data_IF_737305495862
#
_entry.id   IF_737305495862
#
_cell.length_a   1.000
_cell.length_b   1.000
_cell.length_c   1.000
_cell.angle_alpha   90.00
_cell.angle_beta   90.00
_cell.angle_gamma   90.00
#
_symmetry.space_group_name_H-M   'P 1'
#
loop_
_entity.id
_entity.type
_entity.pdbx_description
1 polymer ?
#
# COMPACT_ATOMS: atom_id res chain seq x y z
N UNK A 1 12.02 17.54 23.86
CA UNK A 1 12.00 18.08 22.68
C UNK A 1 13.10 18.49 21.92
N UNK A 2 12.82 18.27 20.54
CA UNK A 2 13.70 18.66 18.85
C UNK A 2 12.32 19.15 18.60
N UNK A 3 12.38 19.71 18.20
CA UNK A 3 11.60 20.60 17.38
C UNK A 3 12.34 20.30 16.03
N UNK A 4 11.85 19.19 14.78
CA UNK A 4 12.08 19.27 13.28
C UNK A 4 12.19 20.66 13.00
N UNK A 5 12.68 20.96 12.72
CA UNK A 5 12.78 22.77 12.09
C UNK A 5 11.97 22.71 10.88
N UNK A 6 10.74 22.88 10.80
CA UNK A 6 9.75 23.46 9.75
C UNK A 6 10.34 24.75 9.25
N UNK A 7 10.73 24.73 8.32
CA UNK A 7 11.06 25.30 7.12
C UNK A 7 10.03 26.13 6.69
N UNK A 8 9.46 26.74 6.60
CA UNK A 8 8.32 27.96 6.07
C UNK A 8 8.94 28.09 4.41
N UNK A 9 8.43 27.62 3.56
CA UNK A 9 8.61 28.27 2.37
C UNK A 9 8.00 29.40 1.46
N UNK A 10 7.89 30.73 1.72
CA UNK A 10 6.98 32.16 1.46
C UNK A 10 7.00 31.59 0.16
N UNK A 11 5.54 31.11 -0.95
CA UNK A 11 5.42 31.42 -1.67
C UNK A 11 5.24 32.71 -2.56
N UNK A 12 5.43 32.68 -3.59
CA UNK A 12 4.87 34.21 -4.40
C UNK A 12 4.37 33.77 -5.94
N UNK A 13 4.20 34.71 -6.60
CA UNK A 13 3.47 34.99 -7.52
C UNK A 13 1.61 34.48 -8.03
N UNK A 14 1.18 34.21 -9.13
CA UNK A 14 0.15 33.78 -9.00
C UNK A 14 0.36 32.68 -10.23
N UNK A 15 -0.52 31.78 -9.93
CA UNK A 15 -0.94 30.80 -10.59
C UNK A 15 -2.40 30.48 -11.37
N UNK A 16 -2.60 30.21 -13.06
CA UNK A 16 -3.98 30.43 -13.29
C UNK A 16 -4.68 29.01 -12.98
N UNK A 17 -5.89 29.21 -13.19
CA UNK A 17 -6.37 28.20 -13.28
C UNK A 17 -5.59 26.61 -14.04
N UNK A 18 -5.90 25.36 -13.61
CA UNK A 18 -4.58 24.48 -13.78
C UNK A 18 -3.26 24.93 -14.10
N UNK A 19 -2.52 25.10 -13.96
CA UNK A 19 -1.25 26.07 -13.83
C UNK A 19 -0.83 25.50 -12.41
N UNK A 20 0.44 25.48 -13.13
CA UNK A 20 1.75 24.27 -12.11
C UNK A 20 2.60 24.97 -11.58
N UNK A 21 3.10 25.22 -10.05
CA UNK A 21 4.24 25.89 -9.64
C UNK A 21 5.25 24.98 -8.87
N UNK A 22 6.69 25.50 -9.78
CA UNK A 22 7.37 24.50 -9.40
C UNK A 22 8.96 24.92 -8.16
N UNK A 23 8.72 24.19 -7.09
CA UNK A 23 9.75 24.50 -6.05
C UNK A 23 10.17 23.64 -6.57
N UNK A 24 11.82 24.32 -6.53
CA UNK A 24 13.14 23.14 -6.62
C UNK A 24 13.91 23.41 -6.02
N UNK A 25 15.05 22.56 -4.73
CA UNK A 25 15.58 22.68 -4.14
C UNK A 25 17.14 23.17 -5.45
N UNK A 26 17.64 24.12 -4.37
CA UNK A 26 19.15 24.63 -4.80
C UNK A 26 20.20 24.46 -3.71
N UNK A 27 21.32 24.17 -3.82
CA UNK A 27 22.51 24.36 -3.07
C UNK A 27 22.92 25.96 -3.05
N UNK A 28 22.11 27.19 -3.89
CA UNK A 28 22.38 28.66 -4.09
C UNK A 28 21.60 29.24 -3.50
N UNK A 29 21.79 30.22 -2.58
CA UNK A 29 21.08 31.42 -2.49
C UNK A 29 20.78 32.64 -3.00
N UNK A 30 21.02 32.00 -4.44
CA UNK A 30 21.38 33.25 -5.56
C UNK A 30 19.77 33.49 -6.14
N UNK A 31 19.46 34.87 -5.92
CA UNK A 31 18.30 34.96 -6.48
C UNK A 31 17.87 34.81 -8.05
N UNK A 32 18.74 34.83 -8.95
CA UNK A 32 18.96 34.11 -9.84
C UNK A 32 19.27 33.13 -10.38
N UNK A 33 18.49 31.78 -10.53
CA UNK A 33 18.52 30.53 -10.78
C UNK A 33 20.45 30.02 -11.82
N UNK A 34 20.88 29.48 -10.88
CA UNK A 34 21.97 29.02 -12.20
C UNK A 34 21.53 28.23 -12.98
N UNK A 35 22.09 28.16 -14.34
CA UNK A 35 21.69 27.81 -16.00
C UNK A 35 20.77 26.06 -15.50
N UNK A 36 21.71 26.04 -14.22
CA UNK A 36 21.58 24.04 -13.82
C UNK A 36 20.78 24.28 -11.92
N UNK A 37 19.82 23.98 -11.27
CA UNK A 37 19.75 23.90 -10.31
C UNK A 37 19.53 22.23 -9.72
N UNK A 38 18.23 21.88 -11.14
CA UNK A 38 17.49 20.33 -10.47
C UNK A 38 17.16 19.65 -12.01
N UNK A 39 16.62 20.67 -12.64
CA UNK A 39 16.45 20.95 -14.06
C UNK A 39 17.09 21.82 -15.17
N UNK A 40 17.43 20.95 -15.97
CA UNK A 40 17.88 22.06 -17.25
C UNK A 40 16.86 22.95 -17.34
N UNK A 41 17.22 24.61 -17.46
CA UNK A 41 16.14 25.75 -17.12
C UNK A 41 15.75 25.70 -18.80
N UNK A 42 16.24 25.12 -20.14
CA UNK A 42 15.66 25.12 -21.16
C UNK A 42 14.28 24.94 -21.23
N UNK A 43 14.45 23.38 -20.49
CA UNK A 43 13.05 22.66 -21.06
C UNK A 43 12.39 23.25 -19.76
N UNK A 44 12.45 23.16 -18.35
CA UNK A 44 11.45 23.60 -17.50
C UNK A 44 11.94 25.11 -16.72
N UNK A 45 10.70 25.89 -16.36
CA UNK A 45 11.30 27.12 -15.40
C UNK A 45 10.54 26.81 -13.91
N UNK A 46 11.63 26.78 -13.32
CA UNK A 46 11.73 26.90 -11.89
C UNK A 46 11.09 28.08 -11.34
N UNK A 47 10.45 28.06 -10.73
CA UNK A 47 8.83 29.27 -9.96
C UNK A 47 9.85 29.87 -8.96
N UNK A 48 10.45 28.83 -7.98
CA UNK A 48 10.84 29.44 -6.88
C UNK A 48 12.43 28.06 -6.37
N UNK A 49 13.04 28.73 -5.83
CA UNK A 49 14.33 27.96 -5.56
C UNK A 49 14.43 27.72 -3.53
N UNK A 50 14.48 27.09 -3.38
CA UNK A 50 14.34 26.55 -1.28
C UNK A 50 16.12 25.75 -1.11
N UNK A 51 16.32 26.21 0.22
CA UNK A 51 17.22 25.15 0.55
C UNK A 51 17.17 24.03 1.39
N UNK A 52 16.25 24.01 2.04
CA UNK A 52 15.76 22.87 3.07
C UNK A 52 15.55 21.59 2.00
N UNK A 53 16.12 20.56 2.77
CA UNK A 53 15.94 19.38 2.54
C UNK A 53 14.61 18.59 3.13
N UNK A 54 14.34 17.44 1.51
CA UNK A 54 13.37 16.50 2.33
C UNK A 54 14.21 15.04 2.30
N UNK A 55 13.66 14.27 3.24
CA UNK A 55 14.34 13.20 4.11
C UNK A 55 13.93 12.06 2.83
N UNK A 56 14.62 11.19 2.80
CA UNK A 56 14.07 9.99 1.84
C UNK A 56 13.28 8.91 2.91
N UNK A 57 13.34 9.24 4.41
CA UNK A 57 12.56 8.59 5.26
C UNK A 57 10.78 8.75 5.66
N UNK A 58 10.78 10.11 4.58
CA UNK A 58 9.11 11.08 4.69
C UNK A 58 9.43 11.94 5.57
N UNK A 59 8.37 12.60 4.57
CA UNK A 59 8.17 13.99 5.66
C UNK A 59 6.83 14.43 5.15
N UNK A 60 6.21 15.48 6.36
CA UNK A 60 4.50 16.08 5.48
C UNK A 60 5.02 17.23 5.08
N UNK A 61 4.23 17.70 4.05
CA UNK A 61 3.84 19.03 3.63
C UNK A 61 2.91 19.25 3.70
N UNK A 62 2.84 20.69 4.00
CA UNK A 62 1.68 21.36 4.16
C UNK A 62 1.15 22.76 2.87
N UNK A 63 0.43 22.43 2.68
CA UNK A 63 0.44 23.82 1.73
C UNK A 63 -0.93 25.09 2.72
N UNK A 64 -0.40 25.66 2.80
CA UNK A 64 -0.93 27.17 3.98
C UNK A 64 -1.55 28.63 2.97
N UNK A 65 -2.69 28.93 2.79
CA UNK A 65 -3.13 30.21 2.50
C UNK A 65 -2.15 31.42 3.51
N UNK A 66 -2.39 33.10 2.54
CA UNK A 66 -1.76 33.67 3.51
C UNK A 66 -2.13 33.97 5.35
N UNK A 67 -3.62 34.01 5.27
CA UNK A 67 -3.75 33.53 7.10
C UNK A 67 -3.06 32.63 7.69
N UNK A 68 -2.70 31.88 7.05
CA UNK A 68 -1.94 30.24 7.66
C UNK A 68 -2.97 29.17 8.19
N UNK A 69 -4.22 29.39 7.24
CA UNK A 69 -5.04 27.78 7.54
C UNK A 69 -4.67 26.98 6.31
N UNK A 70 -4.44 25.73 6.47
CA UNK A 70 -4.31 24.60 5.98
C UNK A 70 -5.44 24.53 4.63
N UNK A 71 -4.28 24.56 3.50
CA UNK A 71 -5.19 24.12 2.15
C UNK A 71 -5.02 22.56 1.64
N UNK A 72 -3.69 22.49 1.66
CA UNK A 72 -3.70 20.90 1.43
C UNK A 72 -2.27 20.09 1.88
N UNK A 73 -1.93 18.88 2.00
CA UNK A 73 -1.07 18.23 2.28
C UNK A 73 -0.46 17.40 0.99
N UNK A 74 1.05 16.90 1.53
CA UNK A 74 1.06 15.62 1.00
C UNK A 74 1.88 14.93 2.21
N UNK A 75 1.41 13.43 2.42
CA UNK A 75 1.77 12.45 3.68
C UNK A 75 1.57 12.85 4.75
N UNK A 76 0.24 13.33 4.92
CA UNK A 76 -0.41 13.79 6.15
C UNK A 76 -0.57 12.91 7.37
N UNK A 77 -0.71 11.44 6.95
CA UNK A 77 -0.07 10.39 8.05
C UNK A 77 0.70 10.38 8.59
N UNK A 78 2.10 10.76 7.73
CA UNK A 78 3.77 11.40 8.34
C UNK A 78 4.47 10.04 8.02
N UNK A 79 5.41 9.35 8.43
CA UNK A 79 6.12 8.26 8.11
C UNK A 79 6.40 8.20 7.00
N UNK A 80 6.95 7.06 6.11
CA UNK A 80 7.53 6.75 5.01
C UNK A 80 6.75 7.70 3.93
N UNK A 81 7.31 8.40 2.67
CA UNK A 81 6.79 8.69 1.52
C UNK A 81 6.12 7.34 1.16
N UNK A 82 4.45 7.25 0.65
CA UNK A 82 3.73 6.49 0.31
C UNK A 82 3.61 6.01 -1.07
N UNK A 83 4.43 7.44 -1.99
CA UNK A 83 5.07 6.32 -3.29
C UNK A 83 6.60 7.44 -3.85
N UNK A 84 7.06 7.47 -4.96
CA UNK A 84 8.12 7.67 -5.09
C UNK A 84 9.74 6.54 -4.90
N UNK A 85 10.66 6.48 -5.53
CA UNK A 85 11.80 5.45 -5.21
C UNK A 85 12.59 6.13 -5.71
N UNK A 86 13.61 5.86 -4.66
CA UNK A 86 15.12 6.34 -4.57
C UNK A 86 15.93 5.86 -5.74
N UNK A 87 15.75 4.38 -5.89
CA UNK A 87 16.38 4.00 -6.62
C UNK A 87 16.76 4.30 -8.09
N UNK A 88 15.43 4.75 -8.87
CA UNK A 88 15.98 5.34 -10.10
C UNK A 88 14.93 6.41 -10.23
N UNK A 89 15.07 7.45 -8.79
CA UNK A 89 14.54 8.60 -8.66
C UNK A 89 13.00 8.97 -9.19
N UNK A 90 12.31 8.43 -9.31
CA UNK A 90 10.73 7.81 -9.52
C UNK A 90 10.10 8.60 -8.77
N UNK A 91 9.91 10.44 -9.26
CA UNK A 91 8.70 11.09 -8.28
C UNK A 91 7.46 10.53 -7.54
N UNK A 92 6.88 11.16 -6.90
CA UNK A 92 6.01 10.76 -6.40
C UNK A 92 4.45 11.48 -7.08
N UNK A 93 3.54 11.06 -7.55
CA UNK A 93 2.74 11.99 -7.98
C UNK A 93 0.77 11.37 -7.45
N UNK A 94 0.41 12.72 -7.19
CA UNK A 94 -1.51 12.36 -6.45
C UNK A 94 -2.06 12.19 -7.82
N UNK A 95 -2.92 11.24 -7.74
CA UNK A 95 -3.36 10.90 -8.67
C UNK A 95 -5.43 11.47 -9.30
N UNK A 96 -5.50 12.41 -8.31
CA UNK A 96 -6.25 13.54 -8.47
C UNK A 96 -6.71 14.50 -7.62
N UNK A 97 -7.76 15.15 -8.25
CA UNK A 97 -8.57 15.69 -6.78
C UNK A 97 -9.17 14.84 -5.35
N UNK A 98 -8.17 14.08 -4.32
CA UNK A 98 -8.89 13.00 -3.35
C UNK A 98 -7.86 13.81 -2.10
N UNK A 99 -8.76 13.43 -1.04
CA UNK A 99 -8.22 14.14 -0.12
C UNK A 99 -6.77 13.37 0.16
N UNK A 100 -5.49 13.62 1.09
CA UNK A 100 -4.45 13.25 1.02
C UNK A 100 -4.34 11.82 1.85
N UNK A 101 -3.76 10.99 1.16
CA UNK A 101 -3.80 9.73 2.13
C UNK A 101 -2.61 8.93 1.89
N UNK A 102 -2.23 7.56 2.12
CA UNK A 102 -0.88 6.76 0.96
C UNK A 102 -1.55 6.70 0.20
N UNK A 103 -2.90 6.17 -0.43
CA UNK A 103 -3.67 5.46 -1.08
C UNK A 103 -3.81 6.78 -2.62
N UNK A 104 -4.05 8.14 -2.53
CA UNK A 104 -3.69 9.12 -3.15
C UNK A 104 -2.81 9.40 -3.71
N UNK A 105 -1.17 8.91 -3.92
CA UNK A 105 -0.09 8.94 -4.41
C UNK A 105 0.71 7.89 -5.04
N UNK A 106 1.18 7.73 -6.24
CA UNK A 106 1.14 6.77 -7.70
C UNK A 106 2.85 6.93 -7.56
N UNK A 107 3.62 6.03 -7.61
CA UNK A 107 5.54 6.07 -8.34
C UNK A 107 4.82 6.76 -9.53
N UNK A 108 5.46 7.89 -10.04
CA UNK A 108 5.88 7.83 -11.36
C UNK A 108 6.32 6.86 -12.04
N UNK A 109 5.54 5.95 -13.18
CA UNK A 109 5.59 4.77 -13.96
C UNK A 109 5.71 4.77 -15.79
N UNK A 110 5.24 6.41 -15.81
CA UNK A 110 4.94 6.85 -17.31
C UNK A 110 6.15 6.48 -18.44
N UNK A 111 5.95 6.48 -19.53
CA UNK A 111 7.02 6.84 -20.77
C UNK A 111 8.05 8.26 -20.02
N UNK A 112 9.11 8.13 -20.33
CA UNK A 112 9.73 9.37 -20.17
C UNK A 112 9.87 10.32 -20.81
N UNK A 113 8.54 10.52 -21.49
CA UNK A 113 8.27 11.62 -22.53
C UNK A 113 7.34 13.02 -21.78
N UNK A 114 7.78 13.40 -20.73
CA UNK A 114 8.04 14.51 -20.03
C UNK A 114 9.70 15.26 -20.78
N UNK A 115 9.66 16.14 -21.41
CA UNK A 115 10.52 16.40 -22.04
C UNK A 115 11.70 17.11 -21.33
N UNK A 116 11.22 17.27 -19.83
CA UNK A 116 12.17 17.70 -18.74
C UNK A 116 13.86 17.26 -18.29
N UNK A 117 14.38 17.48 -18.36
CA UNK A 117 15.76 16.67 -18.11
C UNK A 117 15.66 17.48 -16.96
N UNK A 118 16.93 16.58 -16.15
CA UNK A 118 17.71 17.21 -15.38
C UNK A 118 18.90 18.12 -15.48
N UNK A 119 19.66 18.37 -14.41
CA UNK A 119 20.59 19.24 -14.81
C UNK A 119 22.26 18.85 -15.20
N UNK A 120 22.03 17.76 -15.75
CA UNK A 120 23.22 16.43 -15.97
C UNK A 120 22.50 15.98 -17.35
N UNK A 121 21.42 16.44 -18.07
CA UNK A 121 20.57 15.93 -19.35
C UNK A 121 20.20 14.74 -19.12
N UNK A 122 20.02 13.76 -17.98
CA UNK A 122 18.77 12.99 -18.11
C UNK A 122 17.37 13.10 -17.91
N UNK A 123 16.58 12.31 -18.54
CA UNK A 123 15.07 12.63 -18.41
C UNK A 123 14.82 12.34 -17.06
N UNK A 124 14.02 13.39 -16.81
CA UNK A 124 12.94 12.89 -15.38
C UNK A 124 12.15 12.34 -15.32
N UNK A 125 11.80 11.15 -14.31
CA UNK A 125 10.76 10.73 -13.82
C UNK A 125 10.08 11.29 -13.17
N UNK A 126 9.04 12.05 -13.75
CA UNK A 126 8.23 12.70 -13.32
C UNK A 126 7.20 13.61 -14.51
N UNK A 127 6.57 14.47 -13.51
CA UNK A 127 5.71 15.49 -14.26
C UNK A 127 6.18 16.61 -13.91
N UNK A 128 6.91 17.40 -13.60
CA UNK A 128 7.64 18.87 -13.38
C UNK A 128 6.79 19.75 -14.26
N UNK A 129 6.09 20.94 -13.81
CA UNK A 129 5.29 21.26 -14.70
C UNK A 129 3.90 21.40 -15.21
N UNK A 130 3.70 20.35 -15.04
CA UNK A 130 3.25 19.40 -16.09
C UNK A 130 1.78 18.41 -15.37
N UNK A 131 0.67 17.90 -15.99
CA UNK A 131 0.17 17.12 -15.02
C UNK A 131 0.38 15.89 -14.28
N UNK A 132 0.10 15.52 -13.62
CA UNK A 132 0.44 14.27 -12.80
C UNK A 132 0.26 12.90 -14.14
N UNK A 133 1.01 12.82 -14.32
CA UNK A 133 0.97 11.36 -14.98
C UNK A 133 -0.02 10.37 -14.28
N UNK A 134 -0.05 10.98 -13.02
CA UNK A 134 -1.16 9.93 -11.68
C UNK A 134 -2.45 9.96 -12.56
N UNK A 135 -3.02 11.34 -13.07
CA UNK A 135 -4.38 12.15 -13.49
C UNK A 135 -4.62 11.23 -14.65
N UNK A 136 -3.33 10.80 -15.78
CA UNK A 136 -3.86 10.66 -17.21
C UNK A 136 -3.72 9.16 -17.22
N UNK A 137 -3.52 7.84 -15.87
CA UNK A 137 -3.81 7.06 -15.45
C UNK A 137 -5.33 6.80 -14.96
N UNK A 138 -6.15 7.08 -16.07
CA UNK A 138 -7.69 6.20 -15.97
C UNK A 138 -7.65 4.94 -16.11
N UNK A 139 -7.82 4.21 -15.21
CA UNK A 139 -7.92 2.38 -15.80
C UNK A 139 -8.72 2.09 -16.67
N UNK A 140 -8.57 2.13 -18.02
CA UNK A 140 -9.15 2.57 -19.33
C UNK A 140 -8.38 1.38 -19.82
N UNK A 141 -9.08 -0.22 -19.82
CA UNK A 141 -8.85 -1.10 -20.25
C UNK A 141 -8.88 -1.12 -21.70
N UNK A 142 -7.31 -0.84 -21.99
CA UNK A 142 -7.19 -0.57 -23.69
C UNK A 142 -7.57 -1.63 -24.47
N UNK A 143 -7.71 -2.51 -25.11
CA UNK A 143 -7.73 -3.66 -25.68
C UNK A 143 -6.29 -3.38 -26.65
N UNK A 144 -5.11 -3.73 -26.08
CA UNK A 144 -4.11 -3.59 -26.99
C UNK A 144 -3.54 -5.03 -28.34
N UNK A 145 -4.01 -4.08 -29.63
CA UNK A 145 -3.06 -4.60 -30.50
C UNK A 145 -2.28 -5.79 -29.79
N UNK A 146 -2.21 -7.22 -30.18
CA UNK A 146 -1.12 -8.29 -30.07
C UNK A 146 0.00 -7.65 -30.91
N UNK A 147 1.09 -6.99 -29.78
CA UNK A 147 2.25 -7.14 -30.77
C UNK A 147 2.79 -8.69 -31.60
N UNK A 148 3.07 -8.53 -32.57
CA UNK A 148 2.91 -9.75 -33.41
C UNK A 148 4.28 -10.25 -33.22
N UNK A 149 4.18 -11.03 -32.35
CA UNK A 149 6.00 -12.06 -32.08
C UNK A 149 5.92 -12.66 -33.25
N UNK A 150 7.30 -12.67 -33.68
CA UNK A 150 7.81 -13.46 -34.35
C UNK A 150 7.90 -15.33 -34.18
N UNK A 151 7.13 -15.80 -35.20
CA UNK A 151 6.37 -16.76 -34.53
C UNK A 151 7.31 -18.01 -34.62
N UNK A 152 7.75 -18.52 -33.64
CA UNK A 152 7.97 -19.60 -32.86
C UNK A 152 6.62 -20.24 -32.99
N UNK A 153 6.61 -21.16 -33.06
CA UNK A 153 5.20 -22.68 -32.29
C UNK A 153 5.11 -22.20 -30.71
N UNK A 154 4.29 -21.88 -30.43
CA UNK A 154 4.26 -21.92 -28.74
C UNK A 154 4.09 -22.78 -28.71
N UNK A 155 4.53 -24.09 -27.89
CA UNK A 155 3.97 -24.63 -27.40
C UNK A 155 3.26 -24.68 -26.30
N UNK A 156 2.21 -24.92 -26.18
CA UNK A 156 1.28 -24.26 -25.03
C UNK A 156 1.47 -24.70 -24.09
N UNK A 157 2.41 -24.15 -22.92
CA UNK A 157 2.15 -24.23 -21.41
C UNK A 157 1.26 -23.92 -20.53
N UNK A 158 0.66 -24.20 -19.60
CA UNK A 158 -0.15 -23.65 -18.25
C UNK A 158 1.25 -22.17 -17.89
N UNK A 159 0.18 -21.30 -17.16
CA UNK A 159 1.09 -20.25 -16.76
C UNK A 159 0.13 -19.99 -15.62
N UNK A 160 0.57 -20.46 -14.57
CA UNK A 160 0.17 -20.31 -13.33
C UNK A 160 0.78 -19.29 -12.42
N UNK A 161 0.29 -18.11 -11.85
CA UNK A 161 0.69 -17.17 -10.57
C UNK A 161 0.27 -16.81 -9.90
N UNK A 162 0.50 -16.32 -9.22
CA UNK A 162 -0.52 -15.87 -7.44
C UNK A 162 -0.91 -14.11 -8.32
N UNK A 163 -2.24 -13.99 -7.99
CA UNK A 163 -2.97 -12.83 -8.33
C UNK A 163 -2.93 -11.97 -7.39
N UNK A 164 -3.20 -12.72 -6.31
CA UNK A 164 -3.82 -12.07 -4.76
C UNK A 164 -3.59 -12.38 -3.80
N UNK A 165 -3.21 -12.14 -2.38
CA UNK A 165 -3.05 -12.33 -1.15
C UNK A 165 -3.58 -11.40 -0.39
N UNK A 166 -4.43 -11.64 0.91
CA UNK A 166 -4.23 -10.97 2.20
C UNK A 166 -3.77 -11.38 3.03
N UNK A 167 -2.47 -10.95 3.67
CA UNK A 167 -2.26 -11.34 5.13
C UNK A 167 -2.90 -11.28 6.39
N UNK A 168 -3.88 -10.06 6.04
CA UNK A 168 -4.67 -9.33 7.60
C UNK A 168 -5.97 -9.14 7.22
N UNK A 169 -6.84 -10.67 8.08
CA UNK A 169 -8.40 -10.14 7.70
C UNK A 169 -9.00 -9.33 9.20
N UNK A 170 -9.46 -8.70 8.33
CA UNK A 170 -11.10 -7.65 9.04
C UNK A 170 -12.16 -7.95 8.62
N UNK A 171 -12.57 -8.61 7.88
CA UNK A 171 -13.83 -9.12 7.61
C UNK A 171 -14.05 -10.76 7.70
N UNK A 172 -15.38 -11.44 7.25
CA UNK A 172 -15.65 -12.68 7.11
C UNK A 172 -15.29 -13.17 5.83
N UNK A 173 -14.26 -13.20 5.49
CA UNK A 173 -14.28 -13.13 3.83
C UNK A 173 -14.03 -14.58 3.16
N UNK A 174 -14.08 -15.82 4.03
CA UNK A 174 -14.69 -17.03 4.29
C UNK A 174 -15.60 -17.38 4.30
N UNK A 175 -16.45 -16.44 4.51
CA UNK A 175 -18.49 -17.03 5.11
C UNK A 175 -18.56 -17.33 6.11
N UNK A 176 -18.00 -18.01 7.20
CA UNK A 176 -17.95 -18.83 8.11
C UNK A 176 -18.16 -18.26 9.28
N UNK A 177 -18.88 -17.10 9.49
CA UNK A 177 -19.21 -15.97 10.61
C UNK A 177 -18.76 -15.74 11.53
N UNK A 178 -17.29 -15.80 11.67
CA UNK A 178 -16.36 -16.13 12.55
C UNK A 178 -15.57 -14.85 11.18
N UNK A 179 -14.68 -13.37 12.19
CA UNK A 179 -13.83 -13.07 11.89
C UNK A 179 -11.79 -13.31 12.74
N UNK A 180 -11.21 -13.94 12.12
CA UNK A 180 -10.53 -14.37 12.01
C UNK A 180 -9.45 -14.96 11.38
N UNK A 181 -8.01 -15.01 11.58
CA UNK A 181 -6.62 -15.54 10.72
C UNK A 181 -7.21 -16.56 9.42
N UNK A 182 -8.23 -17.26 9.86
CA UNK A 182 -8.35 -18.25 8.76
C UNK A 182 -9.75 -17.53 7.57
N UNK A 183 -9.65 -16.20 7.71
CA UNK A 183 -10.17 -15.60 6.82
C UNK A 183 -8.86 -14.82 5.40
N UNK A 184 -8.03 -14.97 5.56
CA UNK A 184 -6.57 -14.60 4.88
C UNK A 184 -7.08 -15.83 3.81
N UNK A 185 -6.08 -15.20 2.70
CA UNK A 185 -6.31 -16.19 1.72
C UNK A 185 -5.50 -15.85 0.67
N UNK A 186 -5.35 -16.70 -0.20
CA UNK A 186 -3.75 -16.26 -1.42
C UNK A 186 -5.12 -16.75 -3.00
N UNK A 187 -4.77 -16.32 -3.53
CA UNK A 187 -5.55 -16.46 -4.96
C UNK A 187 -4.82 -16.93 -5.94
N UNK A 188 -4.34 -17.54 -6.95
CA UNK A 188 -4.32 -17.90 -8.02
C UNK A 188 -5.06 -17.97 -9.32
N UNK A 189 -4.12 -17.32 -10.32
CA UNK A 189 -4.79 -17.31 -11.75
C UNK A 189 -3.60 -18.34 -12.78
N UNK A 190 -4.35 -18.87 -13.96
CA UNK A 190 -4.10 -19.10 -15.08
C UNK A 190 -3.87 -18.47 -16.03
N UNK A 191 -3.15 -17.86 -16.77
CA UNK A 191 -2.77 -17.09 -17.50
C UNK A 191 -2.33 -17.81 -18.72
N UNK A 192 -1.97 -19.01 -19.12
CA UNK A 192 -1.75 -19.98 -19.74
C UNK A 192 -2.78 -20.28 -21.01
N UNK A 193 -2.71 -20.24 -22.10
CA UNK A 193 -3.31 -20.58 -22.93
C UNK A 193 -4.25 -22.09 -23.28
N UNK A 194 -3.82 -22.61 -22.06
CA UNK A 194 -4.26 -24.20 -22.15
C UNK A 194 -4.74 -24.34 -20.15
N UNK A 195 -5.56 -25.39 -20.29
CA UNK A 195 -6.02 -25.16 -18.72
C UNK A 195 -5.07 -26.10 -18.31
N UNK A 196 -4.44 -26.11 -16.67
CA UNK A 196 -4.11 -26.97 -15.71
C UNK A 196 -4.73 -27.29 -14.66
N UNK A 197 -3.76 -28.72 -14.73
CA UNK A 197 -4.67 -29.58 -13.37
C UNK A 197 -3.61 -29.09 -12.28
N UNK A 198 -4.16 -28.75 -10.90
CA UNK A 198 -3.50 -28.44 -9.65
C UNK A 198 -3.16 -29.26 -8.51
N UNK A 199 -3.42 -30.26 -9.44
CA UNK A 199 -3.39 -31.55 -8.55
C UNK A 199 -1.40 -32.23 -8.11
N UNK A 200 -0.82 -31.96 -7.44
CA UNK A 200 0.44 -31.48 -6.95
C UNK A 200 1.18 -30.33 -7.04
N UNK A 201 0.74 -29.55 -7.38
CA UNK A 201 1.14 -28.67 -6.84
C UNK A 201 1.22 -28.09 -5.48
N UNK A 202 2.17 -26.95 -4.86
CA UNK A 202 1.83 -26.55 -3.58
C UNK A 202 1.63 -24.85 -3.65
N UNK A 203 1.18 -24.34 -2.55
CA UNK A 203 1.51 -23.30 -1.81
C UNK A 203 2.40 -23.01 -0.84
N UNK A 204 2.92 -21.89 -0.39
CA UNK A 204 3.73 -22.52 0.75
C UNK A 204 4.06 -20.72 1.26
N UNK A 205 4.27 -20.27 2.86
CA UNK A 205 4.30 -18.86 2.72
C UNK A 205 6.03 -19.35 3.10
N UNK A 206 6.48 -19.32 3.46
CA UNK A 206 8.36 -19.87 3.64
C UNK A 206 9.45 -20.91 3.40
N UNK A 207 10.46 -20.74 3.60
CA UNK A 207 11.27 -21.75 3.21
C UNK A 207 11.47 -22.55 4.45
N UNK A 208 11.03 -23.49 4.67
CA UNK A 208 11.50 -24.59 5.89
C UNK A 208 11.28 -23.73 7.52
N UNK A 209 10.29 -23.13 7.02
CA UNK A 209 9.72 -22.11 8.49
C UNK A 209 8.34 -21.69 8.34
N UNK A 210 7.70 -21.34 9.26
CA UNK A 210 6.26 -21.20 9.21
C UNK A 210 5.10 -22.36 8.81
N UNK A 211 4.30 -22.18 8.17
CA UNK A 211 3.20 -23.52 8.46
C UNK A 211 3.56 -24.56 6.88
N UNK A 212 2.86 -25.44 7.34
CA UNK A 212 3.75 -26.54 6.41
C UNK A 212 3.10 -26.21 5.06
N UNK A 213 3.70 -26.71 3.63
CA UNK A 213 3.50 -26.56 2.23
C UNK A 213 1.85 -27.20 1.67
N UNK A 214 1.09 -26.11 1.57
CA UNK A 214 -0.44 -26.87 1.12
C UNK A 214 -0.08 -27.60 -0.02
N UNK A 215 -0.28 -28.66 -0.75
CA UNK A 215 -0.68 -29.58 -1.65
C UNK A 215 -2.29 -29.09 -1.98
N UNK A 216 -2.37 -28.82 -3.48
CA UNK A 216 -3.41 -28.33 -4.08
C UNK A 216 -4.03 -29.54 -4.27
N UNK A 217 -5.51 -29.16 -4.42
CA UNK A 217 -6.58 -30.15 -4.73
C UNK A 217 -6.36 -30.68 -6.24
N UNK A 218 -6.98 -31.88 -6.81
CA UNK A 218 -6.98 -32.00 -7.97
C UNK A 218 -8.16 -31.31 -8.45
N UNK A 219 -8.31 -30.05 -8.95
CA UNK A 219 -8.70 -28.95 -9.70
C UNK A 219 -8.18 -28.27 -10.96
N UNK A 220 -9.33 -28.82 -12.12
CA UNK A 220 -8.51 -28.15 -13.41
C UNK A 220 -9.51 -26.63 -13.11
N UNK A 221 -8.27 -25.33 -14.04
CA UNK A 221 -8.34 -24.54 -13.70
C UNK A 221 -7.74 -23.84 -15.09
N UNK A 222 -8.72 -23.19 -15.66
CA UNK A 222 -9.20 -23.15 -17.35
C UNK A 222 -8.73 -21.42 -17.37
N UNK A 223 -8.37 -21.15 -18.26
CA UNK A 223 -7.43 -20.16 -19.15
C UNK A 223 -8.70 -18.67 -18.91
N UNK A 224 -7.33 -18.07 -18.14
CA UNK A 224 -8.05 -16.88 -17.03
C UNK A 224 -8.80 -17.02 -16.22
N UNK A 225 -9.05 -18.39 -15.34
CA UNK A 225 -9.79 -18.46 -14.10
C UNK A 225 -8.68 -18.83 -13.07
N UNK A 226 -9.70 -17.71 -11.55
CA UNK A 226 -8.90 -17.54 -10.53
C UNK A 226 -9.32 -19.28 -9.67
N UNK A 227 -8.37 -19.47 -8.63
CA UNK A 227 -8.46 -20.09 -7.81
C UNK A 227 -8.58 -19.09 -6.38
N UNK A 228 -9.14 -19.39 -5.56
CA UNK A 228 -8.69 -18.42 -3.70
C UNK A 228 -8.59 -19.65 -3.01
N UNK A 229 -8.10 -19.48 -2.28
CA UNK A 229 -7.43 -20.49 -1.04
C UNK A 229 -7.18 -20.00 0.35
N UNK A 230 -8.53 -19.85 1.46
CA UNK A 230 -8.54 -19.62 2.53
C UNK A 230 -7.65 -20.02 3.48
N UNK A 231 -6.70 -19.43 4.45
CA UNK A 231 -6.50 -20.13 5.59
C UNK A 231 -6.94 -21.65 6.52
N UNK A 232 -8.38 -21.41 6.61
CA UNK A 232 -9.51 -22.50 6.87
C UNK A 232 -9.23 -23.43 6.45
N UNK A 233 -8.56 -23.74 4.46
CA UNK A 233 -8.50 -24.23 4.10
C UNK A 233 -7.40 -25.20 3.83
N UNK A 234 -6.16 -24.09 4.04
CA UNK A 234 -4.56 -24.20 3.58
C UNK A 234 -3.77 -24.62 5.20
N UNK A 235 -4.54 -24.22 5.96
CA UNK A 235 -3.31 -23.82 7.17
C UNK A 235 -2.30 -23.40 7.39
N UNK A 236 -1.94 -22.47 5.78
CA UNK A 236 -1.22 -21.32 5.69
C UNK A 236 -1.42 -19.94 6.31
N UNK A 237 -0.70 -19.30 7.33
CA UNK A 237 -1.22 -17.79 8.27
C UNK A 237 -0.14 -17.09 7.52
N UNK A 238 -0.61 -16.03 7.12
CA UNK A 238 0.37 -15.26 6.20
C UNK A 238 0.94 -14.12 7.55
N UNK A 239 2.04 -14.28 7.93
CA UNK A 239 2.51 -13.08 9.14
C UNK A 239 2.24 -11.72 8.98
N UNK A 240 1.86 -11.36 9.76
CA UNK A 240 1.71 -9.64 10.12
C UNK A 240 2.81 -8.55 9.93
N UNK A 241 3.99 -9.79 10.83
CA UNK A 241 5.43 -9.09 10.35
C UNK A 241 6.62 -8.45 9.39
N UNK A 242 5.54 -9.51 8.06
CA UNK A 242 6.00 -9.94 6.75
C UNK A 242 6.60 -10.95 6.78
N UNK A 243 6.56 -11.90 5.66
CA UNK A 243 6.54 -13.51 4.94
C UNK A 243 6.39 -13.63 3.85
N UNK A 244 6.71 -14.41 3.12
CA UNK A 244 6.23 -14.83 1.49
C UNK A 244 5.11 -15.12 0.92
N UNK A 245 4.79 -15.61 -0.10
CA UNK A 245 4.06 -16.23 -0.31
C UNK A 245 4.68 -17.06 -2.22
N UNK A 246 4.26 -18.63 -2.14
CA UNK A 246 5.42 -19.17 -2.74
C UNK A 246 4.35 -20.36 -3.71
N UNK A 247 3.98 -20.27 -5.07
CA UNK A 247 3.23 -20.87 -5.71
C UNK A 247 4.43 -22.11 -6.59
N UNK A 248 4.60 -23.46 -6.07
CA UNK A 248 5.58 -24.40 -6.76
C UNK A 248 4.40 -25.18 -7.34
N UNK A 249 4.87 -25.76 -8.46
CA UNK A 249 4.48 -26.60 -9.50
C UNK A 249 4.95 -28.24 -9.36
N UNK A 250 4.05 -29.01 -9.98
CA UNK A 250 4.49 -30.55 -9.37
C UNK A 250 5.96 -31.23 -9.37
N UNK A 251 6.37 -30.46 -9.92
CA UNK A 251 8.20 -30.91 -10.50
C UNK A 251 8.87 -30.34 -9.06
N UNK A 252 8.05 -29.80 -7.89
CA UNK A 252 8.96 -28.79 -7.42
C UNK A 252 9.58 -27.44 -7.43
N UNK A 253 9.05 -26.67 -8.40
CA UNK A 253 9.51 -25.52 -9.09
C UNK A 253 9.13 -24.55 -8.41
N UNK A 254 9.50 -23.66 -8.11
CA UNK A 254 8.52 -21.95 -7.64
C UNK A 254 8.66 -21.55 -9.20
N UNK A 255 7.54 -21.40 -9.35
CA UNK A 255 6.57 -20.74 -10.58
C UNK A 255 6.56 -19.39 -10.55
N UNK A 256 6.23 -19.13 -8.89
CA UNK A 256 5.57 -17.26 -8.82
C UNK A 256 5.87 -17.40 -7.18
N UNK A 257 6.42 -16.35 -7.07
CA UNK A 257 6.40 -15.80 -5.62
C UNK A 257 6.94 -14.24 -5.06
N UNK A 258 5.62 -13.84 -4.06
CA UNK A 258 5.64 -12.54 -3.45
C UNK A 258 6.36 -12.75 -1.97
N UNK A 259 7.50 -11.56 -1.55
CA UNK A 259 7.65 -11.33 -0.61
C UNK A 259 7.03 -9.59 0.06
N UNK A 260 6.65 -9.74 1.29
CA UNK A 260 6.08 -8.65 1.67
C UNK A 260 6.88 -8.33 3.08
N UNK A 261 6.61 -7.08 3.84
CA UNK A 261 6.48 -6.50 4.95
C UNK A 261 5.30 -6.71 5.48
N UNK A 262 5.59 -5.43 6.74
CA UNK A 262 4.72 -5.23 8.31
C UNK A 262 3.44 -5.07 7.58
N UNK A 263 2.12 -5.63 8.34
CA UNK A 263 1.05 -5.50 7.88
C UNK A 263 0.19 -4.59 8.54
N UNK A 264 -0.25 -2.87 8.17
CA UNK A 264 -0.54 -2.08 9.54
C UNK A 264 -1.70 -2.26 9.55
N UNK A 265 -2.82 -2.41 8.36
CA UNK A 265 -4.07 -2.55 8.57
C UNK A 265 -4.57 -3.65 8.18
N UNK A 266 -5.84 -4.00 8.47
CA UNK A 266 -6.75 -5.52 7.84
C UNK A 266 -7.02 -4.99 7.30
N UNK A 267 -7.77 -5.80 5.92
CA UNK A 267 -8.14 -5.91 5.00
C UNK A 267 -7.87 -5.12 3.77
N UNK A 268 -6.05 -5.07 3.42
CA UNK A 268 -5.34 -4.10 2.23
C UNK A 268 -4.62 -5.79 1.90
N UNK A 269 -5.38 -6.64 0.77
CA UNK A 269 -4.42 -7.22 -0.15
C UNK A 269 -3.68 -6.76 -0.68
N UNK A 270 -2.37 -7.96 -1.17
CA UNK A 270 -1.82 -7.40 -2.15
C UNK A 270 -1.79 -8.01 -3.30
N UNK A 271 -2.00 -7.11 -4.25
CA UNK A 271 -2.83 -7.86 -5.30
C UNK A 271 -2.20 -7.24 -7.01
N UNK A 272 -2.49 -8.04 -7.99
CA UNK A 272 -1.57 -8.03 -9.22
C UNK A 272 -3.01 -7.08 -10.19
N UNK A 273 -2.16 -6.08 -10.43
CA UNK A 273 -3.47 -4.75 -11.63
C UNK A 273 -2.63 -4.56 -12.99
N UNK A 274 -2.90 -5.11 -13.71
CA UNK A 274 -3.89 -5.70 -13.70
C UNK A 274 -3.94 -7.25 -13.73
N UNK A 275 -4.26 -8.24 -13.37
CA UNK A 275 -4.89 -9.96 -13.03
C UNK A 275 -4.14 -10.38 -13.59
N UNK A 276 -2.79 -11.04 -13.07
CA UNK A 276 -1.91 -11.79 -13.05
C UNK A 276 -0.58 -11.29 -13.48
N UNK A 277 -0.81 -10.34 -14.54
CA UNK A 277 0.33 -9.64 -15.62
C UNK A 277 0.63 -8.64 -15.24
N UNK A 278 0.12 -7.66 -14.20
CA UNK A 278 0.16 -6.47 -13.56
C UNK A 278 1.15 -6.34 -12.78
N UNK A 279 1.98 -5.19 -12.33
CA UNK A 279 2.71 -4.71 -11.28
C UNK A 279 1.92 -5.47 -9.65
N UNK A 280 2.38 -5.65 -8.66
CA UNK A 280 2.27 -5.67 -7.40
C UNK A 280 1.84 -4.21 -7.18
N UNK A 281 0.56 -4.40 -6.18
CA UNK A 281 0.26 -3.22 -5.57
C UNK A 281 -0.06 -4.19 -4.06
N UNK A 282 0.50 -2.87 -3.16
CA UNK A 282 0.74 -3.04 -1.42
C UNK A 282 -0.61 -2.75 -1.22
N UNK A 283 -1.80 -2.47 -1.36
CA UNK A 283 -2.56 -1.93 -0.42
C UNK A 283 -4.26 -2.21 -1.39
N UNK A 284 -4.53 -3.36 -2.04
CA UNK A 284 -5.87 -3.31 -2.96
C UNK A 284 -6.69 -3.42 -1.85
N UNK A 285 -7.83 -3.47 -2.40
CA UNK A 285 -9.38 -4.12 -1.78
C UNK A 285 -9.34 -5.46 -2.16
N UNK A 286 -9.49 -6.55 -0.68
CA UNK A 286 -9.92 -7.88 -1.77
C UNK A 286 -10.58 -8.27 -2.20
N UNK A 287 -10.62 -9.11 -2.95
CA UNK A 287 -11.30 -9.13 -4.09
C UNK A 287 -11.31 -11.32 -4.54
N UNK A 288 -11.73 -11.52 -3.22
CA UNK A 288 -11.38 -13.64 -3.35
C UNK A 288 -12.33 -13.54 -4.17
N UNK A 289 -11.74 -14.40 -5.95
CA UNK A 289 -12.59 -14.83 -6.76
C UNK A 289 -12.75 -13.71 -7.86
N UNK A 290 -12.44 -12.66 -7.79
CA UNK A 290 -13.39 -11.44 -8.53
C UNK A 290 -11.99 -10.94 -9.07
N UNK A 291 -12.05 -9.46 -10.28
CA UNK A 291 -11.09 -9.00 -10.81
C UNK A 291 -10.44 -7.99 -9.72
N UNK A 292 -9.35 -8.27 -9.29
CA UNK A 292 -8.43 -6.97 -8.70
C UNK A 292 -8.67 -5.65 -8.54
N UNK A 293 -8.96 -5.11 -7.43
CA UNK A 293 -9.42 -3.79 -7.37
C UNK A 293 -8.94 -3.06 -6.30
N UNK A 294 -8.11 -1.38 -6.23
CA UNK A 294 -7.38 -0.70 -5.23
C UNK A 294 -9.05 -0.04 -4.43
N UNK A 295 -10.07 -0.31 -4.91
CA UNK A 295 -11.27 -0.17 -3.89
C UNK A 295 -12.14 -0.78 -3.72
N UNK A 296 -12.81 -1.05 -2.87
CA UNK A 296 -14.21 -1.62 -2.97
C UNK A 296 -15.05 -0.74 -1.86
N UNK A 297 -16.19 -2.30 -1.31
CA UNK A 297 -16.97 -1.41 -0.31
C UNK A 297 -17.26 -2.75 -0.21
N UNK A 298 -17.05 -2.69 1.59
CA UNK A 298 -16.83 -3.93 2.45
C UNK A 298 -18.70 -3.80 3.04
N UNK A 299 -19.51 -5.25 2.29
CA UNK A 299 -20.52 -5.42 3.32
C UNK A 299 -21.29 -4.69 4.34
N UNK A 300 -22.32 -4.14 4.49
CA UNK A 300 -22.83 -3.59 6.07
C UNK A 300 -22.45 -5.49 6.69
N UNK A 301 -22.20 -5.41 8.14
CA UNK A 301 -22.36 -6.71 8.70
C UNK A 301 -23.98 -7.12 8.90
N UNK A 302 -24.44 -7.89 9.08
CA UNK A 302 -25.99 -7.78 8.98
C UNK A 302 -26.38 -7.59 10.62
N UNK A 303 -27.59 -7.45 11.19
CA UNK A 303 -27.68 -6.56 12.21
C UNK A 303 -27.94 -7.38 13.35
N UNK A 304 -28.00 -9.01 13.38
CA UNK A 304 -27.66 -10.10 14.10
C UNK A 304 -26.13 -9.45 14.54
N UNK A 305 -24.98 -9.29 14.05
CA UNK A 305 -23.69 -8.59 14.39
C UNK A 305 -22.99 -7.47 14.57
N UNK A 306 -24.03 -6.23 14.88
CA UNK A 306 -23.80 -5.17 15.15
C UNK A 306 -23.44 -5.14 16.30
N UNK A 307 -23.59 -6.08 17.41
CA UNK A 307 -23.46 -5.87 19.21
C UNK A 307 -22.22 -7.51 19.29
N UNK A 308 -21.89 -7.75 18.15
CA UNK A 308 -20.54 -8.49 18.54
C UNK A 308 -19.10 -7.42 19.15
N UNK A 309 -18.39 -7.80 20.31
CA UNK A 309 -17.09 -7.12 20.00
C UNK A 309 -16.68 -6.88 19.39
N UNK A 310 -16.04 -5.48 19.01
CA UNK A 310 -15.62 -5.62 17.53
C UNK A 310 -13.99 -6.37 17.47
N UNK A 311 -13.83 -7.21 16.32
CA UNK A 311 -12.80 -8.13 16.07
C UNK A 311 -11.57 -7.29 16.79
N UNK A 312 -10.78 -8.38 17.25
CA UNK A 312 -9.29 -8.06 18.11
C UNK A 312 -8.87 -7.93 16.51
N UNK A 313 -8.12 -6.31 16.86
CA UNK A 313 -7.35 -6.09 15.39
C UNK A 313 -6.23 -5.94 15.91
N UNK A 314 -5.51 -6.71 17.03
CA UNK A 314 -4.50 -6.81 16.94
C UNK A 314 -3.66 -7.53 15.64
N UNK A 315 -2.43 -7.08 15.43
CA UNK A 315 -1.46 -8.14 14.35
C UNK A 315 -1.34 -9.28 15.18
N UNK A 316 -1.40 -10.48 14.33
CA UNK A 316 -1.02 -11.79 14.93
C UNK A 316 -0.02 -13.00 15.70
N UNK A 317 1.03 -11.63 15.39
CA UNK A 317 2.55 -11.10 15.93
C UNK A 317 2.08 -10.76 17.47
N UNK A 318 1.12 -10.21 17.92
CA UNK A 318 1.33 -9.43 19.38
C UNK A 318 0.89 -10.84 20.58
N UNK A 319 2.06 -10.45 21.41
CA UNK A 319 1.93 -11.59 22.55
C UNK A 319 0.68 -11.94 22.84
N UNK A 320 0.54 -13.55 23.77
CA UNK A 320 -0.87 -13.41 23.80
C UNK A 320 -1.12 -12.66 25.06
N UNK A 321 -0.43 -12.19 26.01
CA UNK A 321 -0.44 -11.65 27.51
C UNK A 321 -1.28 -10.12 26.96
N UNK A 322 -0.74 -9.41 25.56
CA UNK A 322 -1.37 -8.22 25.27
C UNK A 322 -2.42 -8.48 24.55
N UNK A 323 -2.71 -9.55 23.51
CA UNK A 323 -3.78 -9.78 23.38
C UNK A 323 -5.26 -10.19 23.81
N UNK A 324 -4.87 -11.29 25.33
CA UNK A 324 -5.65 -11.61 26.54
C UNK A 324 -6.24 -10.02 26.64
N UNK A 325 -4.83 -9.25 27.32
CA UNK A 325 -5.69 -7.66 27.69
C UNK A 325 -6.60 -6.33 27.25
N UNK A 326 -5.98 -6.60 25.22
CA UNK A 326 -7.14 -6.11 24.58
C UNK A 326 -8.13 -6.37 24.07
N UNK A 327 -8.07 -7.75 23.97
CA UNK A 327 -9.46 -8.36 23.38
C UNK A 327 -10.17 -9.50 23.88
N UNK A 328 -9.95 -9.83 24.58
CA UNK A 328 -10.58 -10.73 25.65
C UNK A 328 -11.75 -10.42 26.43
N UNK A 329 -12.88 -10.58 26.69
CA UNK A 329 -14.00 -9.97 27.04
C UNK A 329 -13.98 -9.25 28.35
N UNK A 330 -12.75 -9.30 29.62
CA UNK A 330 -12.07 -8.75 30.67
C UNK A 330 -11.08 -7.59 30.15
N UNK A 331 -10.88 -7.63 29.17
CA UNK A 331 -9.78 -6.45 28.49
C UNK A 331 -10.52 -5.04 28.38
N UNK A 332 -11.62 -5.06 28.08
CA UNK A 332 -12.57 -4.22 27.66
C UNK A 332 -11.34 -2.40 27.28
N UNK A 333 -10.65 -2.65 25.79
CA UNK A 333 -9.63 -1.54 25.87
C UNK A 333 -8.79 -0.72 26.58
N UNK A 334 -8.43 -1.28 27.75
CA UNK A 334 -8.09 -0.52 28.57
C UNK A 334 -7.05 0.09 28.45
N UNK A 335 -5.95 -0.26 27.82
CA UNK A 335 -5.47 0.31 26.55
C UNK A 335 -5.26 1.10 25.60
N UNK A 336 -6.11 2.20 25.49
CA UNK A 336 -5.76 3.37 25.08
C UNK A 336 -4.65 3.91 24.86
N UNK A 337 -4.13 3.95 23.53
CA UNK A 337 -2.65 4.35 23.31
C UNK A 337 -2.28 5.59 23.82
N UNK A 338 -3.23 6.77 23.21
CA UNK A 338 -3.16 8.06 23.89
C UNK A 338 -2.77 8.34 25.20
N UNK A 339 -3.61 7.65 25.83
CA UNK A 339 -3.20 7.49 27.50
C UNK A 339 -1.95 6.59 27.74
N UNK A 340 -1.18 5.31 27.18
CA UNK A 340 -0.02 4.68 27.74
C UNK A 340 0.90 5.13 27.01
N UNK A 341 0.70 5.98 25.74
CA UNK A 341 1.74 6.48 25.31
C UNK A 341 2.63 7.76 25.26
N UNK A 342 1.59 8.62 25.17
CA UNK A 342 1.65 10.53 25.05
C UNK A 342 2.05 10.58 26.71
N UNK A 343 1.12 9.92 27.93
CA UNK A 343 1.74 10.31 28.84
C UNK A 343 2.41 9.50 29.81
N UNK A 344 3.87 8.70 29.18
CA UNK A 344 5.01 8.01 30.32
C UNK A 344 5.30 9.31 30.58
N UNK A 345 5.67 8.94 32.12
CA UNK A 345 6.41 10.18 32.80
C UNK A 345 5.58 10.35 34.06
N UNK A 346 4.12 9.96 33.94
CA UNK A 346 3.23 10.60 35.92
C UNK A 346 3.20 9.01 36.75
N UNK A 347 3.42 9.58 37.56
CA UNK A 347 3.48 8.48 38.69
C UNK A 347 2.14 8.05 39.58
N UNK A 348 1.14 8.65 39.16
CA UNK A 348 -0.63 8.32 39.46
C UNK A 348 -1.44 8.90 38.37
N UNK A 349 -2.30 7.70 38.40
CA UNK A 349 -3.28 8.13 37.06
C UNK A 349 -4.96 7.79 37.97
N UNK A 350 -5.96 9.06 37.31
CA UNK A 350 -7.07 9.01 37.13
C UNK A 350 -8.14 8.39 36.34
N UNK A 351 -8.76 7.02 37.06
CA UNK A 351 -9.06 6.43 35.94
C UNK A 351 -10.96 7.00 35.54
N UNK A 352 -11.07 7.24 34.30
CA UNK A 352 -12.84 7.76 34.46
C UNK A 352 -13.49 6.86 34.13
N UNK A 353 -14.17 6.57 35.44
CA UNK A 353 -15.23 5.87 35.77
C UNK A 353 -16.28 6.93 35.38
N UNK A 354 -17.73 6.32 34.14
CA UNK A 354 -18.51 6.86 33.89
C UNK A 354 -19.26 6.59 34.88
N UNK A 355 -19.20 5.96 35.98
CA UNK A 355 -20.32 5.28 36.53
C UNK A 355 -20.23 5.77 38.34
N UNK A 356 -19.29 6.21 38.27
CA UNK A 356 -18.78 6.15 39.95
C UNK A 356 -18.60 7.53 40.77
N UNK A 357 -18.86 8.16 41.69
CA UNK A 357 -18.72 9.23 42.03
C UNK A 357 -16.83 9.58 42.69
N UNK A 358 -16.27 8.66 42.56
CA UNK A 358 -15.43 8.37 43.41
C UNK A 358 -13.79 7.88 42.14
N UNK A 359 -12.88 8.92 42.69
CA UNK A 359 -11.63 8.65 41.44
C UNK A 359 -10.90 7.86 42.04
N UNK A 360 -10.89 6.24 40.82
CA UNK A 360 -10.00 5.49 41.35
C UNK A 360 -8.72 5.53 40.88
N UNK A 361 -7.35 5.82 41.35
CA UNK A 361 -6.73 5.86 41.27
C UNK A 361 -5.48 4.60 41.59
N UNK A 362 -4.69 4.72 40.34
CA UNK A 362 -3.47 3.73 40.17
C UNK A 362 -2.51 4.03 40.24
N UNK A 363 -1.48 3.50 41.43
CA UNK A 363 -0.12 3.66 41.54
C UNK A 363 0.87 3.08 40.67
#
# INVERSE_FOLDING_TARGET
MNRHIVQDILLTGSIPAGGYYLLARSSSNTPTPPACVVFNSADVTIDKTFTASLSNSGAILELKDPPGNLVDTANSDGGSWPAGLSFNYSSMERRGTVLDSSTAWFTFAGPTASNARDCVGNRVRGTPKGSNWAWTVTITPTPRPPKTATPRPPTPFGRMVINEFLPRAGFDWNNDGVIDVNDEFIEIENLGPVDVNLSGWKLDDEINTGSSPYTLPNKILKTGEHAVFYGSMTNILLNDSGDSVRLINKSGVVVDARTYGVVKYPDQSHCRIPDGNGYWQLACFPTPGNENALAGVLPAPPPDKANQPAACLLPDTTPEEFRLAECAPFGANIWNRKYWDDAAGQNQFIVPDSFSKSQTIVE
#
